data_IF_668158341707
#
_entry.id   IF_668158341707
#
_cell.length_a   1.000
_cell.length_b   1.000
_cell.length_c   1.000
_cell.angle_alpha   90.00
_cell.angle_beta   90.00
_cell.angle_gamma   90.00
#
_symmetry.space_group_name_H-M   'P 1'
#
loop_
_entity.id
_entity.type
_entity.pdbx_description
1 polymer ?
#
# COMPACT_ATOMS: atom_id res chain seq x y z
N UNK A 1 -3.80 24.13 22.98
CA UNK A 1 -5.13 24.05 21.88
C UNK A 1 -5.58 22.89 21.49
N UNK A 2 -6.10 21.94 21.59
CA UNK A 2 -6.61 20.74 20.78
C UNK A 2 -6.96 20.14 19.49
N UNK A 3 -6.18 19.54 18.59
CA UNK A 3 -6.21 19.19 17.13
C UNK A 3 -7.85 18.19 17.58
N UNK A 4 -8.67 18.80 17.36
CA UNK A 4 -10.23 17.67 17.20
C UNK A 4 -10.26 17.23 15.79
N UNK A 5 -9.01 17.03 15.28
CA UNK A 5 -9.26 16.02 13.62
C UNK A 5 -8.11 14.90 13.68
N UNK A 6 -8.71 13.68 13.41
CA UNK A 6 -7.90 12.56 13.57
C UNK A 6 -7.91 11.81 12.43
N UNK A 7 -6.72 11.70 11.67
CA UNK A 7 -6.78 11.66 10.34
C UNK A 7 -6.36 9.43 9.95
N UNK A 8 -6.91 9.08 9.07
CA UNK A 8 -6.96 7.60 9.21
C UNK A 8 -5.23 7.16 8.90
N UNK A 9 -4.80 7.88 8.30
CA UNK A 9 -3.15 8.04 8.05
C UNK A 9 -2.20 8.46 9.22
N UNK A 10 -2.73 8.83 10.63
CA UNK A 10 -1.89 9.15 11.17
C UNK A 10 -1.55 8.04 12.25
N UNK A 11 -2.12 7.15 11.93
CA UNK A 11 -1.72 5.76 12.43
C UNK A 11 -1.43 4.48 11.65
N UNK A 12 -1.20 4.90 10.36
CA UNK A 12 -0.72 3.88 9.49
C UNK A 12 0.62 3.69 9.44
N UNK A 13 0.99 2.65 9.37
CA UNK A 13 2.60 3.07 8.88
C UNK A 13 2.94 2.07 7.69
N UNK A 14 3.88 3.25 6.71
CA UNK A 14 4.45 3.19 5.81
C UNK A 14 4.92 1.87 4.98
N UNK A 15 5.23 1.51 5.93
CA UNK A 15 6.50 0.19 5.87
C UNK A 15 5.63 -1.25 5.66
N UNK A 16 4.15 -1.30 6.83
CA UNK A 16 3.74 -2.43 6.76
C UNK A 16 2.65 -2.27 5.29
N UNK A 17 2.26 -0.91 4.74
CA UNK A 17 1.47 -0.89 3.92
C UNK A 17 2.23 -1.42 2.10
N UNK A 18 3.99 -1.45 2.19
CA UNK A 18 4.52 -1.81 1.26
C UNK A 18 4.66 -3.01 1.58
N UNK A 19 4.51 -3.79 2.88
CA UNK A 19 4.55 -5.35 3.14
C UNK A 19 3.19 -5.69 2.35
N UNK A 20 2.13 -5.02 2.62
CA UNK A 20 1.19 -5.57 2.50
C UNK A 20 0.70 -5.54 0.55
N UNK A 21 1.78 -4.77 0.05
CA UNK A 21 1.22 -4.44 -1.34
C UNK A 21 2.50 -5.94 -1.89
N UNK A 22 3.15 -6.31 -1.49
CA UNK A 22 4.02 -7.82 -1.75
C UNK A 22 3.46 -8.93 -1.02
N UNK A 23 2.73 -8.87 -0.21
CA UNK A 23 2.31 -10.08 0.28
C UNK A 23 0.95 -10.16 -0.91
N UNK A 24 0.26 -9.81 -1.31
CA UNK A 24 -0.60 -9.29 -2.42
C UNK A 24 -0.34 -9.76 -3.48
N UNK A 25 0.98 -9.39 -4.19
CA UNK A 25 1.63 -10.11 -5.38
C UNK A 25 2.21 -11.32 -5.34
N UNK A 26 2.53 -11.82 -3.59
CA UNK A 26 2.65 -13.05 -3.90
C UNK A 26 1.45 -13.72 -3.76
N UNK A 27 0.28 -13.78 -3.20
CA UNK A 27 -1.10 -14.03 -2.87
C UNK A 27 -1.73 -13.83 -4.33
N UNK A 28 -1.44 -13.46 -5.61
CA UNK A 28 -2.10 -13.54 -6.54
C UNK A 28 -1.62 -14.19 -7.52
N UNK A 29 0.01 -14.19 -7.42
CA UNK A 29 0.85 -15.03 -8.58
C UNK A 29 0.13 -16.71 -7.60
N UNK A 30 0.58 -16.91 -6.52
CA UNK A 30 -0.10 -18.00 -6.08
C UNK A 30 -1.66 -18.35 -6.49
N UNK A 31 -2.30 -17.38 -6.97
CA UNK A 31 -3.95 -17.70 -7.37
C UNK A 31 -4.01 -18.15 -8.49
N UNK A 32 -3.00 -17.69 -9.37
CA UNK A 32 -3.30 -17.89 -10.90
C UNK A 32 -1.99 -18.81 -11.31
N UNK A 33 -1.49 -19.10 -10.59
CA UNK A 33 -0.31 -20.69 -10.75
C UNK A 33 0.27 -21.62 -10.17
N UNK A 34 -0.79 -21.59 -8.71
CA UNK A 34 -1.01 -22.57 -8.29
C UNK A 34 -2.03 -23.86 -8.64
N UNK A 35 -1.09 -25.50 -8.72
CA UNK A 35 -1.76 -26.42 -9.38
C UNK A 35 -1.62 -27.50 -8.31
N UNK A 36 -2.74 -28.43 -8.71
CA UNK A 36 -2.81 -29.78 -7.70
C UNK A 36 -1.62 -31.22 -8.45
N UNK A 37 -1.71 -31.46 -7.78
CA UNK A 37 -0.83 -33.03 -8.00
C UNK A 37 -1.18 -33.28 -9.81
N UNK A 38 -2.05 -32.96 -10.46
CA UNK A 38 -2.61 -33.63 -11.53
C UNK A 38 -1.82 -32.16 -12.64
N UNK A 39 -1.56 -31.66 -11.87
CA UNK A 39 -1.15 -30.44 -12.82
C UNK A 39 -2.02 -28.78 -13.21
N UNK A 40 -3.44 -29.36 -13.03
CA UNK A 40 -4.65 -28.57 -13.41
C UNK A 40 -4.02 -27.08 -12.29
N UNK A 41 -4.65 -25.99 -12.80
CA UNK A 41 -4.88 -24.80 -11.89
C UNK A 41 -5.88 -24.93 -10.75
N UNK A 42 -5.64 -24.77 -9.50
CA UNK A 42 -6.31 -24.59 -8.61
C UNK A 42 -7.72 -23.33 -8.68
N UNK A 43 -7.12 -22.51 -9.22
CA UNK A 43 -8.19 -21.59 -9.95
C UNK A 43 -7.85 -20.97 -11.21
N UNK A 44 -8.87 -21.11 -11.74
CA UNK A 44 -8.75 -20.62 -13.86
C UNK A 44 -9.15 -19.16 -13.16
N UNK A 45 -8.15 -18.03 -13.24
CA UNK A 45 -8.17 -16.89 -12.89
C UNK A 45 -7.77 -16.05 -14.33
N UNK A 46 -7.15 -16.48 -15.30
CA UNK A 46 -6.74 -15.71 -16.60
C UNK A 46 -6.96 -16.68 -17.69
N UNK A 47 -7.72 -16.47 -18.68
CA UNK A 47 -7.51 -16.89 -19.88
C UNK A 47 -6.34 -16.47 -21.22
N UNK A 48 -5.92 -17.28 -21.79
CA UNK A 48 -4.93 -16.51 -22.84
C UNK A 48 -4.90 -16.95 -23.73
N UNK A 49 -6.47 -17.32 -24.17
CA UNK A 49 -6.93 -17.66 -25.77
C UNK A 49 -7.63 -16.58 -26.93
N UNK A 50 -8.03 -16.72 -27.62
CA UNK A 50 -8.33 -15.53 -28.89
C UNK A 50 -9.47 -14.86 -27.78
N UNK A 51 -10.34 -15.36 -27.06
CA UNK A 51 -11.25 -14.91 -26.13
C UNK A 51 -10.89 -14.39 -25.18
N UNK A 52 -9.86 -14.24 -24.50
CA UNK A 52 -9.14 -14.59 -23.00
C UNK A 52 -9.44 -13.22 -22.15
N UNK A 53 -9.63 -13.74 -20.90
CA UNK A 53 -10.03 -12.90 -19.90
C UNK A 53 -8.70 -12.61 -18.73
N UNK A 54 -8.22 -11.51 -19.25
CA UNK A 54 -7.34 -10.71 -18.18
C UNK A 54 -7.46 -9.92 -17.14
N UNK A 55 -9.31 -10.35 -16.71
CA UNK A 55 -9.91 -9.13 -15.37
C UNK A 55 -9.16 -9.22 -13.98
N UNK A 56 -9.24 -10.45 -13.74
CA UNK A 56 -8.09 -10.78 -12.83
C UNK A 56 -6.83 -10.25 -12.21
N UNK A 57 -6.17 -10.34 -13.37
CA UNK A 57 -4.55 -10.10 -13.68
C UNK A 57 -4.70 -8.57 -13.18
N UNK A 58 -5.35 -7.82 -13.93
CA UNK A 58 -5.87 -6.31 -13.85
C UNK A 58 -6.40 -5.84 -12.61
N UNK A 59 -7.28 -6.62 -12.00
CA UNK A 59 -7.39 -6.18 -10.15
C UNK A 59 -6.44 -6.88 -9.60
N UNK A 60 -5.92 -7.30 -9.53
CA UNK A 60 -4.58 -7.88 -9.20
C UNK A 60 -3.49 -6.43 -8.75
N UNK A 61 -3.09 -6.17 -10.02
CA UNK A 61 -2.32 -5.08 -10.42
C UNK A 61 -3.06 -3.86 -9.79
N UNK A 62 -4.28 -3.57 -10.01
CA UNK A 62 -4.90 -2.36 -9.32
C UNK A 62 -5.08 -2.33 -7.51
N UNK A 63 -4.92 -3.34 -7.38
CA UNK A 63 -4.56 -3.64 -5.64
C UNK A 63 -3.46 -3.70 -5.23
N UNK A 64 -2.24 -3.91 -5.82
CA UNK A 64 -1.21 -3.70 -5.38
C UNK A 64 -0.60 -2.77 -5.84
N UNK A 65 -1.09 -2.04 -6.72
CA UNK A 65 -0.75 -0.17 -7.09
C UNK A 65 -1.28 0.04 -5.77
N UNK A 66 -2.36 0.14 -5.84
CA UNK A 66 -2.87 0.71 -4.24
C UNK A 66 -2.23 0.61 -3.15
N UNK A 67 -1.81 -0.15 -2.68
CA UNK A 67 -1.09 -0.49 -1.64
C UNK A 67 0.57 0.41 -1.66
N UNK A 68 1.08 0.07 -2.79
CA UNK A 68 2.51 0.81 -2.64
C UNK A 68 2.17 2.61 -2.97
N UNK A 69 1.27 2.50 -3.59
CA UNK A 69 0.58 4.62 -3.30
C UNK A 69 0.39 4.89 -2.56
N UNK A 70 -0.69 3.84 -1.42
CA UNK A 70 -0.54 4.21 0.02
C UNK A 70 0.60 4.49 1.02
N UNK A 71 1.63 3.85 0.81
CA UNK A 71 2.63 3.46 1.56
C UNK A 71 3.47 4.74 0.82
N UNK A 72 3.73 5.41 0.14
CA UNK A 72 4.29 6.61 -0.65
C UNK A 72 3.67 7.92 0.24
N UNK A 73 2.17 7.89 -0.02
CA UNK A 73 1.33 9.13 0.42
C UNK A 73 1.29 9.15 2.16
N UNK A 74 1.53 7.88 2.68
CA UNK A 74 1.55 7.85 4.54
C UNK A 74 2.67 8.40 4.70
N UNK A 75 4.08 7.61 3.85
CA UNK A 75 5.42 8.10 4.52
C UNK A 75 5.73 9.90 4.25
N UNK A 76 5.08 10.53 3.31
CA UNK A 76 5.07 11.50 2.68
C UNK A 76 4.29 12.44 3.89
N UNK A 77 3.26 12.18 4.20
CA UNK A 77 2.60 12.71 5.26
C UNK A 77 3.18 12.80 6.26
N UNK A 78 3.90 11.26 6.67
CA UNK A 78 4.77 11.35 8.51
C UNK A 78 5.93 12.20 8.50
N UNK A 79 6.73 12.39 7.30
CA UNK A 79 7.97 13.21 6.97
C UNK A 79 7.09 14.78 7.23
N UNK A 80 6.20 15.33 6.67
CA UNK A 80 5.53 16.55 6.77
C UNK A 80 5.44 16.83 8.29
N UNK A 81 5.11 15.80 8.93
CA UNK A 81 4.55 16.29 10.47
C UNK A 81 5.91 16.30 11.30
N UNK A 82 6.73 15.21 11.26
CA UNK A 82 8.06 15.60 11.48
C UNK A 82 8.80 17.22 11.10
N UNK A 83 8.82 17.31 10.17
CA UNK A 83 9.83 18.39 10.23
C UNK A 83 9.06 19.54 10.16
N UNK A 84 7.36 19.57 10.46
CA UNK A 84 6.61 20.94 11.15
C UNK A 84 6.80 20.92 12.43
N UNK A 85 7.44 19.40 13.29
CA UNK A 85 7.54 19.91 14.73
C UNK A 85 8.84 20.05 14.66
N UNK A 86 9.59 19.87 14.28
CA UNK A 86 11.12 20.05 14.40
C UNK A 86 11.38 21.69 14.03
N UNK A 87 10.53 22.54 13.04
CA UNK A 87 10.44 23.64 12.77
C UNK A 87 9.96 24.53 13.83
N UNK A 88 9.05 24.06 14.73
CA UNK A 88 7.92 24.15 15.60
C UNK A 88 8.93 24.34 16.49
N UNK A 89 9.52 23.79 16.86
CA UNK A 89 10.17 23.64 18.58
C UNK A 89 12.00 24.50 18.08
N UNK A 90 12.29 24.22 17.16
CA UNK A 90 13.67 25.56 16.77
C UNK A 90 13.25 26.94 16.56
N UNK A 91 12.18 26.97 16.19
CA UNK A 91 11.42 28.41 16.38
C UNK A 91 10.78 29.26 17.54
N UNK A 92 10.26 28.36 18.35
CA UNK A 92 10.17 28.25 19.85
C UNK A 92 11.41 28.44 20.78
N UNK A 93 12.73 27.48 20.33
CA UNK A 93 13.75 28.04 21.05
C UNK A 93 14.36 29.34 20.40
N UNK A 94 14.56 29.60 19.24
CA UNK A 94 15.32 30.81 18.80
C UNK A 94 14.01 32.22 19.11
N UNK A 95 12.66 32.38 19.27
CA UNK A 95 12.33 33.52 19.67
C UNK A 95 12.11 33.46 21.23
N UNK A 96 12.99 34.41 21.70
CA UNK A 96 12.44 34.85 23.39
C UNK A 96 11.54 35.88 23.01
N UNK A 97 10.39 35.42 24.04
CA UNK A 97 9.30 36.16 24.36
C UNK A 97 10.02 37.80 24.39
#
# INVERSE_FOLDING_TARGET
GGKRRFYLYDYLDPQKLHYLARNFEIAFWKLGHARDDNGQLFLYSNAFDAEGDLSFERLAGKLIGLQDHMAQVVADASSRQIKNVIQGVASAVFFPI
#
